data_IF_451030918968
#
_entry.id   IF_451030918968
#
_cell.length_a   1.000
_cell.length_b   1.000
_cell.length_c   1.000
_cell.angle_alpha   90.00
_cell.angle_beta   90.00
_cell.angle_gamma   90.00
#
_symmetry.space_group_name_H-M   'P 1'
#
loop_
_entity.id
_entity.type
_entity.pdbx_description
1 polymer ?
#
# COMPACT_ATOMS: atom_id res chain seq x y z
N UNK A 1 24.41 4.15 9.22
CA UNK A 1 23.61 4.41 8.05
C UNK A 1 22.10 4.08 8.59
N UNK A 2 21.14 5.33 7.97
CA UNK A 2 20.04 5.29 8.49
C UNK A 2 19.33 4.31 7.32
N UNK A 3 18.61 3.15 7.70
CA UNK A 3 18.05 2.22 7.13
C UNK A 3 16.33 2.71 7.03
N UNK A 4 16.65 3.42 5.81
CA UNK A 4 15.49 3.48 5.27
C UNK A 4 14.47 2.63 4.57
N UNK A 5 13.81 2.28 5.76
CA UNK A 5 12.36 1.23 5.27
C UNK A 5 11.41 1.30 4.41
N UNK A 6 11.04 1.40 3.17
CA UNK A 6 9.85 1.50 2.24
C UNK A 6 8.66 0.20 3.07
N UNK A 7 7.60 0.92 3.28
CA UNK A 7 6.39 0.04 3.22
C UNK A 7 5.69 0.33 1.72
N UNK A 8 4.75 -0.52 1.47
CA UNK A 8 3.48 0.00 0.28
C UNK A 8 2.64 -0.16 1.14
N UNK A 9 1.29 1.21 0.83
CA UNK A 9 -0.13 1.32 1.10
C UNK A 9 -0.62 1.47 -0.05
N UNK A 10 -2.17 0.44 0.33
CA UNK A 10 -2.98 0.02 -0.97
C UNK A 10 -4.00 1.02 -0.20
N UNK A 11 -4.93 2.37 -0.93
CA UNK A 11 -6.19 2.54 -0.39
C UNK A 11 -7.15 1.78 -1.18
N UNK A 12 -7.97 0.96 -0.66
CA UNK A 12 -9.32 0.87 -1.05
C UNK A 12 -10.37 1.19 -1.02
N UNK A 13 -11.13 1.94 -1.99
CA UNK A 13 -12.01 2.74 -1.89
C UNK A 13 -12.93 1.88 -1.32
N UNK A 14 -13.58 0.39 -2.42
CA UNK A 14 -14.34 -0.35 -2.03
C UNK A 14 -14.41 -0.74 -0.75
N UNK A 15 -13.62 -1.17 -0.02
CA UNK A 15 -13.52 -1.16 1.47
C UNK A 15 -13.23 -0.76 2.55
N UNK A 16 -13.15 0.54 2.07
CA UNK A 16 -13.00 1.90 3.00
C UNK A 16 -11.46 1.65 4.16
N UNK A 17 -10.36 1.03 3.02
CA UNK A 17 -9.59 0.40 4.31
C UNK A 17 -8.15 1.33 3.36
N UNK A 18 -7.18 1.28 3.91
CA UNK A 18 -5.67 1.29 3.96
C UNK A 18 -5.27 0.28 4.38
N UNK A 19 -4.90 -0.36 3.19
CA UNK A 19 -4.07 -2.14 3.18
C UNK A 19 -2.76 -1.36 3.41
N UNK A 20 -1.71 -2.32 4.34
CA UNK A 20 -0.32 -1.55 4.43
C UNK A 20 0.44 -3.15 4.41
N UNK A 21 1.16 -3.14 3.26
CA UNK A 21 1.99 -3.89 2.92
C UNK A 21 3.72 -3.49 3.36
N UNK A 22 4.29 -4.23 4.32
CA UNK A 22 5.46 -4.46 5.27
C UNK A 22 6.19 -5.75 4.89
N UNK A 23 7.29 -5.66 4.13
CA UNK A 23 8.46 -6.59 3.96
C UNK A 23 9.03 -6.85 5.25
N UNK A 24 9.37 -6.22 6.59
CA UNK A 24 10.24 -6.11 7.39
C UNK A 24 9.89 -7.46 8.46
N UNK A 25 11.13 -7.98 9.12
CA UNK A 25 10.84 -9.40 10.08
C UNK A 25 10.49 -8.45 10.81
N UNK A 26 9.95 -7.29 11.70
CA UNK A 26 10.58 -6.79 12.69
C UNK A 26 8.90 -6.83 12.93
N UNK A 27 9.05 -7.67 14.63
CA UNK A 27 8.38 -8.01 15.54
C UNK A 27 7.20 -7.24 15.78
N UNK A 28 6.38 -7.46 16.92
CA UNK A 28 5.13 -6.68 17.63
C UNK A 28 5.54 -4.86 17.84
N UNK A 29 6.45 -4.38 17.85
CA UNK A 29 7.01 -3.13 18.39
C UNK A 29 7.21 -2.27 17.30
N UNK A 30 7.53 -2.76 15.84
CA UNK A 30 7.89 -2.09 14.40
C UNK A 30 6.04 -2.29 13.84
N UNK A 31 5.69 -3.19 13.64
CA UNK A 31 3.89 -3.04 13.35
C UNK A 31 3.25 -2.11 14.04
N UNK A 32 3.45 -1.91 15.49
CA UNK A 32 2.55 -0.65 15.95
C UNK A 32 3.18 0.42 15.20
N UNK A 33 4.22 0.57 15.36
CA UNK A 33 4.62 1.74 15.01
C UNK A 33 4.47 2.16 13.84
N UNK A 34 4.56 1.28 12.27
CA UNK A 34 3.97 1.37 11.23
C UNK A 34 2.52 1.94 11.12
N UNK A 35 1.59 0.76 11.92
CA UNK A 35 0.28 1.33 11.89
C UNK A 35 -0.11 2.67 12.26
N UNK A 36 0.71 3.07 13.52
CA UNK A 36 0.57 4.54 14.12
C UNK A 36 1.07 5.54 13.40
N UNK A 37 1.65 5.45 12.67
CA UNK A 37 2.07 6.19 11.30
C UNK A 37 0.53 6.29 10.18
N UNK A 38 0.65 5.07 10.30
CA UNK A 38 -0.76 4.91 8.72
C UNK A 38 -1.57 5.50 9.39
N UNK A 39 -1.97 5.32 10.80
CA UNK A 39 -3.22 5.88 11.54
C UNK A 39 -3.46 7.49 11.18
N UNK A 40 -2.25 7.93 11.23
CA UNK A 40 -2.35 9.66 10.94
C UNK A 40 -2.51 9.56 9.27
N UNK A 41 -2.46 9.27 8.27
CA UNK A 41 -2.43 9.35 6.66
C UNK A 41 -4.27 8.86 6.69
N UNK A 42 -4.93 7.95 7.56
CA UNK A 42 -6.29 7.42 7.19
C UNK A 42 -7.05 9.06 8.00
N UNK A 43 -6.73 9.29 8.85
CA UNK A 43 -7.47 10.71 9.10
C UNK A 43 -7.44 11.66 7.94
N UNK A 44 -5.85 11.88 7.88
CA UNK A 44 -5.30 13.13 6.91
C UNK A 44 -6.17 12.89 5.94
N UNK A 45 -6.33 11.93 4.73
CA UNK A 45 -6.76 11.77 3.10
C UNK A 45 -8.05 12.22 3.57
N UNK A 46 -9.13 11.63 3.94
CA UNK A 46 -9.93 12.23 3.52
C UNK A 46 -10.87 13.65 3.73
N UNK A 47 -10.20 14.48 4.25
CA UNK A 47 -9.85 15.45 4.78
C UNK A 47 -9.54 16.42 3.39
N UNK A 48 -8.26 15.92 2.70
CA UNK A 48 -7.61 16.20 1.35
C UNK A 48 -8.32 16.22 0.34
N UNK A 49 -9.29 14.73 0.87
CA UNK A 49 -10.17 14.78 -0.40
C UNK A 49 -11.88 15.35 -0.43
N UNK A 50 -11.96 15.57 0.65
CA UNK A 50 -12.79 16.62 0.72
C UNK A 50 -12.47 17.99 0.25
N UNK A 51 -11.32 18.43 0.65
CA UNK A 51 -10.79 19.91 0.31
C UNK A 51 -10.45 20.05 -1.06
N UNK A 52 -10.14 18.64 -1.85
CA UNK A 52 -9.64 18.95 -3.43
C UNK A 52 -11.04 18.30 -4.14
N UNK A 53 -12.24 18.46 -3.71
CA UNK A 53 -13.57 17.98 -4.14
C UNK A 53 -13.69 16.51 -4.68
N UNK A 54 -12.36 15.61 -4.10
CA UNK A 54 -12.49 14.67 -4.78
C UNK A 54 -13.51 13.52 -5.11
N UNK A 55 -14.38 13.96 -4.18
CA UNK A 55 -15.77 12.90 -4.04
C UNK A 55 -16.71 13.24 -5.43
N UNK A 56 -17.14 14.49 -5.41
CA UNK A 56 -17.55 14.83 -6.46
C UNK A 56 -17.85 13.95 -8.07
N UNK A 57 -16.13 13.64 -8.28
CA UNK A 57 -16.01 12.91 -9.43
C UNK A 57 -16.05 11.15 -9.17
N UNK A 58 -16.30 11.13 -7.92
CA UNK A 58 -16.10 9.89 -7.33
C UNK A 58 -17.69 9.42 -7.40
N UNK A 59 -18.15 8.69 -8.56
CA UNK A 59 -19.43 8.27 -8.57
C UNK A 59 -19.45 7.16 -8.44
N UNK A 60 -18.75 6.18 -8.31
CA UNK A 60 -18.15 4.81 -7.82
C UNK A 60 -18.73 4.46 -6.63
N UNK A 61 -18.27 5.49 -5.54
CA UNK A 61 -18.91 4.96 -4.31
C UNK A 61 -20.45 5.39 -4.23
N UNK A 62 -20.88 4.11 -3.56
CA UNK A 62 -22.40 4.45 -2.72
C UNK A 62 -22.02 4.75 -1.28
N UNK A 63 -23.01 5.10 -1.13
CA UNK A 63 -22.61 6.49 0.27
C UNK A 63 -23.69 5.67 1.32
N UNK A 64 -24.68 5.19 0.29
CA UNK A 64 -26.12 4.78 1.73
C UNK A 64 -26.20 3.52 2.01
N UNK A 65 -25.14 2.47 1.53
CA UNK A 65 -25.23 1.00 2.03
C UNK A 65 -23.72 0.42 2.64
N UNK A 66 -23.84 -0.47 2.67
CA UNK A 66 -22.02 -1.34 3.11
C UNK A 66 -21.29 -0.40 3.75
N UNK A 67 -20.01 -0.16 3.73
CA UNK A 67 -19.03 -0.14 4.35
C UNK A 67 -18.91 1.65 4.39
N UNK A 68 -19.64 2.42 3.86
CA UNK A 68 -19.86 3.60 4.16
C UNK A 68 -21.27 4.46 4.48
N UNK A 69 -22.16 3.32 4.85
CA UNK A 69 -23.28 3.55 5.41
C UNK A 69 -22.91 4.44 6.73
N UNK A 70 -23.91 5.27 6.63
CA UNK A 70 -23.93 5.95 8.01
C UNK A 70 -21.98 7.01 8.43
N UNK A 71 -21.49 6.86 7.49
CA UNK A 71 -19.89 7.70 7.19
C UNK A 71 -20.11 9.17 6.93
N UNK A 72 -19.60 10.10 7.39
CA UNK A 72 -18.91 11.12 7.08
C UNK A 72 -18.20 11.65 5.87
N UNK A 73 -18.12 12.39 5.09
CA UNK A 73 -17.16 12.45 4.21
C UNK A 73 -15.74 12.40 4.61
N UNK A 74 -15.70 13.09 5.50
CA UNK A 74 -13.99 13.27 6.84
C UNK A 74 -13.89 11.81 7.81
N UNK A 75 -14.80 10.98 7.37
CA UNK A 75 -14.82 10.09 8.24
C UNK A 75 -13.11 9.17 8.40
N UNK A 76 -12.31 9.02 9.29
CA UNK A 76 -10.82 8.19 9.01
C UNK A 76 -11.31 6.82 8.44
N UNK A 77 -10.40 6.41 7.29
CA UNK A 77 -10.46 4.69 6.68
C UNK A 77 -10.12 4.30 7.90
N UNK A 78 -10.32 2.50 7.73
CA UNK A 78 -9.40 1.84 8.16
C UNK A 78 -7.95 1.50 7.73
N UNK A 79 -6.94 0.84 8.84
CA UNK A 79 -5.91 0.83 8.88
C UNK A 79 -5.93 -0.78 8.98
N UNK A 80 -5.31 -1.39 7.97
CA UNK A 80 -5.00 -3.05 8.18
C UNK A 80 -3.13 -3.14 7.47
N UNK A 81 -2.57 -3.62 8.34
CA UNK A 81 -1.58 -4.72 8.19
C UNK A 81 -1.99 -5.71 7.67
N UNK A 82 -1.30 -5.97 6.62
CA UNK A 82 -0.88 -7.46 5.84
C UNK A 82 -0.47 -8.50 6.18
N UNK A 83 -1.06 -9.02 6.73
CA UNK A 83 -0.38 -10.43 7.03
C UNK A 83 0.03 -11.60 6.15
N UNK A 84 1.05 -12.62 6.45
CA UNK A 84 1.55 -14.07 5.61
C UNK A 84 1.84 -13.15 4.56
N UNK A 85 2.86 -12.25 4.47
CA UNK A 85 3.71 -11.86 3.49
C UNK A 85 5.34 -12.15 3.59
N UNK A 86 5.71 -12.38 2.25
CA UNK A 86 7.03 -12.76 2.50
C UNK A 86 8.15 -11.66 2.41
N UNK A 87 8.75 -12.27 3.83
CA UNK A 87 9.85 -10.75 4.57
C UNK A 87 10.97 -10.96 3.86
N UNK A 88 11.66 -9.85 4.17
CA UNK A 88 13.11 -9.80 3.02
C UNK A 88 14.23 -9.56 3.99
N UNK A 89 14.96 -10.31 4.10
CA UNK A 89 16.41 -11.07 4.28
C UNK A 89 17.53 -10.08 4.25
N UNK A 90 17.39 -9.35 3.24
CA UNK A 90 18.64 -8.24 2.86
C UNK A 90 17.73 -6.65 3.07
N UNK A 91 18.26 -5.91 1.98
CA UNK A 91 18.02 -4.38 2.20
C UNK A 91 16.94 -4.06 1.01
N UNK A 92 15.89 -5.10 1.12
CA UNK A 92 15.21 -5.13 -0.61
C UNK A 92 13.90 -4.53 -0.49
N UNK A 93 13.55 -3.90 0.56
CA UNK A 93 12.15 -2.99 0.99
C UNK A 93 11.20 -2.67 -0.35
N UNK A 94 12.35 -1.80 -1.12
CA UNK A 94 11.76 -1.42 -2.13
C UNK A 94 11.35 -2.24 -3.91
N UNK A 95 12.41 -3.33 -3.48
CA UNK A 95 11.89 -4.93 -4.55
C UNK A 95 10.70 -5.13 -4.19
N UNK A 96 10.37 -5.24 -2.54
CA UNK A 96 9.10 -5.60 -2.43
C UNK A 96 7.90 -4.71 -2.35
N UNK A 97 8.18 -3.70 -2.32
CA UNK A 97 7.04 -2.68 -2.01
C UNK A 97 6.39 -2.65 -3.78
N UNK A 98 7.52 -2.48 -4.46
CA UNK A 98 6.92 -2.51 -6.09
C UNK A 98 6.51 -4.14 -6.37
N UNK A 99 7.12 -5.01 -6.53
CA UNK A 99 6.74 -6.18 -6.45
C UNK A 99 4.86 -6.03 -5.63
N UNK A 100 4.84 -6.14 -4.91
CA UNK A 100 3.48 -5.62 -4.49
C UNK A 100 2.59 -4.91 -4.69
N UNK A 101 3.02 -4.01 -5.38
CA UNK A 101 2.25 -3.01 -6.04
C UNK A 101 1.96 -3.99 -7.57
N UNK A 102 3.19 -4.51 -7.94
CA UNK A 102 2.71 -5.08 -9.48
C UNK A 102 1.76 -6.36 -8.89
N UNK A 103 1.72 -6.94 -8.18
CA UNK A 103 0.62 -8.15 -7.89
C UNK A 103 -0.61 -7.36 -7.78
N UNK A 104 -0.71 -6.30 -6.92
CA UNK A 104 -2.08 -5.71 -6.77
C UNK A 104 -2.76 -5.66 -7.87
N UNK A 105 -1.82 -4.97 -9.11
CA UNK A 105 -2.42 -4.07 -10.42
C UNK A 105 -2.67 -5.90 -11.35
N UNK A 106 -2.05 -6.60 -10.98
CA UNK A 106 -2.24 -7.90 -11.94
C UNK A 106 -3.86 -8.93 -11.19
N UNK A 107 -4.78 -8.34 -10.28
CA UNK A 107 -4.78 -9.10 -9.12
C UNK A 107 -4.52 -10.44 -8.60
N UNK A 108 -2.99 -10.20 -8.49
CA UNK A 108 -2.48 -11.45 -7.68
C UNK A 108 -2.20 -11.41 -6.31
N UNK A 109 -1.95 -12.17 -6.03
CA UNK A 109 -1.58 -12.48 -4.24
C UNK A 109 -0.02 -12.29 -4.04
N UNK A 110 0.62 -11.40 -3.44
CA UNK A 110 1.94 -12.00 -3.14
C UNK A 110 2.39 -13.72 -2.97
N UNK A 111 3.54 -13.84 -3.60
CA UNK A 111 3.62 -15.69 -2.91
C UNK A 111 4.71 -15.85 -1.82
N UNK A 112 4.25 -17.14 -1.28
CA UNK A 112 4.92 -17.21 0.17
C UNK A 112 6.59 -16.95 0.13
N UNK A 113 6.87 -17.80 -1.17
CA UNK A 113 8.42 -17.45 -1.52
C UNK A 113 8.67 -16.81 -2.29
N UNK A 114 9.61 -15.80 -1.53
CA UNK A 114 9.63 -14.33 -2.78
C UNK A 114 11.25 -14.55 -3.12
N UNK A 115 12.12 -14.52 -4.30
CA UNK A 115 12.95 -14.34 -4.88
C UNK A 115 13.27 -12.45 -5.46
N UNK A 116 13.62 -11.69 -4.42
CA UNK A 116 14.16 -10.57 -4.63
C UNK A 116 14.80 -10.50 -5.90
N UNK A 117 16.55 -11.02 -5.59
CA UNK A 117 16.87 -11.27 -6.79
C UNK A 117 16.55 -10.97 -8.10
N UNK A 118 15.67 -12.11 -8.47
CA UNK A 118 14.85 -12.22 -9.33
C UNK A 118 14.54 -11.32 -9.89
N UNK A 119 13.45 -10.53 -8.72
CA UNK A 119 12.42 -8.98 -8.78
C UNK A 119 13.50 -8.02 -9.59
N UNK A 120 14.40 -7.91 -8.81
CA UNK A 120 15.55 -7.06 -9.00
C UNK A 120 16.28 -7.19 -10.45
N UNK A 121 16.86 -8.03 -11.28
CA UNK A 121 17.05 -8.60 -12.33
C UNK A 121 16.23 -7.90 -12.97
N UNK A 122 14.93 -8.15 -13.36
CA UNK A 122 13.41 -8.26 -14.12
C UNK A 122 13.34 -6.60 -14.02
N UNK A 123 13.37 -6.07 -12.85
CA UNK A 123 13.06 -4.55 -12.60
C UNK A 123 14.37 -3.54 -13.23
N UNK A 124 15.23 -4.27 -13.38
CA UNK A 124 16.18 -3.44 -14.17
C UNK A 124 16.00 -3.34 -15.96
N UNK A 125 16.00 -4.89 -16.04
CA UNK A 125 15.90 -5.36 -17.19
C UNK A 125 14.45 -4.17 -18.44
N UNK A 126 13.67 -4.06 -17.62
CA UNK A 126 12.21 -3.03 -17.73
C UNK A 126 12.82 -1.80 -17.84
N UNK A 127 13.46 -1.04 -16.83
CA UNK A 127 13.86 0.12 -16.59
C UNK A 127 14.45 0.49 -17.76
N UNK A 128 15.61 -0.61 -18.12
CA UNK A 128 16.86 -0.50 -19.08
C UNK A 128 15.89 -0.67 -20.69
N UNK A 129 15.09 -1.20 -20.52
CA UNK A 129 14.34 -0.87 -22.22
C UNK A 129 13.19 0.31 -22.11
N UNK A 130 12.58 0.59 -21.11
CA UNK A 130 11.67 1.93 -21.17
C UNK A 130 12.82 2.70 -21.02
N UNK A 131 13.93 2.75 -20.91
CA UNK A 131 14.81 4.62 -20.78
C UNK A 131 15.16 4.44 -22.55
N UNK A 132 15.46 3.31 -23.35
CA UNK A 132 16.24 2.88 -24.48
C UNK A 132 14.87 2.75 -25.52
N UNK A 133 13.50 2.90 -25.07
CA UNK A 133 12.42 3.63 -25.77
C UNK A 133 12.06 5.37 -26.13
N UNK A 134 12.61 6.00 -25.27
CA UNK A 134 12.64 7.24 -25.34
C UNK A 134 13.70 7.99 -26.52
#
# INVERSE_FOLDING_TARGET
AEQCHLIMAMMSFKDRCIYVYDSTRDGAAHQAKVHKTMAKYSVLLPLFFVHTHFYINKKDINWHTGVYKSKDLITPFDVKLVEGLPQQVEADCGVFAASFAKYLIEGKTPPKKFDAYEHRCRFAALLWDYARKK
#
